data_IF_274693827315
#
_entry.id   IF_274693827315
#
_cell.length_a   1.000
_cell.length_b   1.000
_cell.length_c   1.000
_cell.angle_alpha   90.00
_cell.angle_beta   90.00
_cell.angle_gamma   90.00
#
_symmetry.space_group_name_H-M   'P 1'
#
loop_
_entity.id
_entity.type
_entity.pdbx_description
1 polymer ?
#
# COMPACT_ATOMS: atom_id res chain seq x y z
N UNK A 1 -24.11 -39.89 18.39
CA UNK A 1 -23.69 -37.98 17.51
C UNK A 1 -23.01 -37.07 17.65
N UNK A 2 -22.44 -37.60 16.60
CA UNK A 2 -20.90 -36.55 16.16
C UNK A 2 -21.51 -35.05 15.96
N UNK A 3 -21.07 -34.04 16.75
CA UNK A 3 -21.11 -32.92 16.86
C UNK A 3 -20.19 -32.60 15.89
N UNK A 4 -20.53 -31.95 14.67
CA UNK A 4 -19.79 -31.20 13.64
C UNK A 4 -19.74 -29.82 14.09
N UNK A 5 -18.44 -29.61 14.96
CA UNK A 5 -18.44 -28.15 15.23
C UNK A 5 -17.72 -27.16 14.06
N UNK A 6 -18.85 -26.51 12.85
CA UNK A 6 -18.57 -25.66 11.61
C UNK A 6 -17.61 -24.61 12.11
N UNK A 7 -16.12 -23.98 12.53
CA UNK A 7 -15.76 -22.77 12.77
C UNK A 7 -15.77 -22.09 11.66
N UNK A 8 -17.40 -20.87 11.89
CA UNK A 8 -16.92 -20.00 10.73
C UNK A 8 -15.67 -19.29 10.93
N UNK A 9 -14.94 -19.37 9.93
CA UNK A 9 -13.49 -18.09 9.78
C UNK A 9 -14.04 -17.02 9.17
N UNK A 10 -14.27 -16.22 10.15
CA UNK A 10 -14.61 -14.85 9.85
C UNK A 10 -12.91 -14.08 9.34
N UNK A 11 -13.20 -13.72 7.74
CA UNK A 11 -12.14 -13.41 7.43
C UNK A 11 -12.28 -12.05 7.38
N UNK A 12 -11.88 -11.60 8.56
CA UNK A 12 -11.54 -9.77 8.51
C UNK A 12 -10.90 -9.45 7.43
N UNK A 13 -11.62 -8.76 6.26
CA UNK A 13 -10.47 -8.19 5.45
C UNK A 13 -10.14 -7.01 6.14
N UNK A 14 -8.55 -7.55 6.26
CA UNK A 14 -7.96 -6.31 6.72
C UNK A 14 -7.85 -5.05 5.89
N UNK A 15 -7.88 -3.64 7.11
CA UNK A 15 -8.22 -2.38 6.20
C UNK A 15 -7.19 -2.24 5.01
N UNK A 16 -7.47 -1.97 3.43
CA UNK A 16 -7.27 -1.77 2.36
C UNK A 16 -5.22 -0.44 2.90
N UNK A 17 -5.64 0.13 3.78
CA UNK A 17 -4.73 0.99 4.92
C UNK A 17 -3.43 0.86 5.08
N UNK A 18 -3.31 -0.92 5.01
CA UNK A 18 -2.00 -1.49 5.85
C UNK A 18 -0.67 -1.71 5.26
N UNK A 19 -0.69 -1.47 4.11
CA UNK A 19 -0.05 -1.43 3.44
C UNK A 19 0.80 -0.33 2.77
N UNK A 20 0.59 0.55 2.68
CA UNK A 20 1.15 2.34 2.17
C UNK A 20 1.81 2.71 4.13
N UNK A 21 1.12 2.23 4.87
CA UNK A 21 1.82 1.75 6.28
C UNK A 21 2.68 1.35 6.83
N UNK A 22 2.82 0.11 5.99
CA UNK A 22 4.11 -0.40 6.14
C UNK A 22 5.55 -0.04 5.26
N UNK A 23 5.00 0.36 3.82
CA UNK A 23 6.03 1.04 3.10
C UNK A 23 6.51 2.88 4.16
N UNK A 24 5.64 3.46 4.48
CA UNK A 24 5.57 4.54 5.20
C UNK A 24 6.98 4.15 6.77
N UNK A 25 6.74 2.77 7.26
CA UNK A 25 7.62 2.22 8.44
C UNK A 25 8.84 1.88 7.73
N UNK A 26 8.67 1.61 6.63
CA UNK A 26 10.23 1.29 6.10
C UNK A 26 11.04 2.78 5.30
N UNK A 27 10.62 3.52 5.28
CA UNK A 27 11.04 5.17 5.44
C UNK A 27 12.18 5.54 7.04
N UNK A 28 11.61 4.98 7.71
CA UNK A 28 12.05 4.92 9.37
C UNK A 28 11.33 5.65 10.42
N UNK A 29 9.98 5.67 9.47
CA UNK A 29 8.84 6.87 10.63
C UNK A 29 8.33 5.82 11.32
N UNK A 30 7.72 6.19 12.41
CA UNK A 30 7.02 5.73 13.39
C UNK A 30 5.30 5.19 13.04
N UNK A 31 5.20 4.19 13.39
CA UNK A 31 3.58 3.49 13.21
C UNK A 31 3.06 4.90 13.42
N UNK A 32 3.18 5.09 14.34
CA UNK A 32 1.97 6.75 14.69
C UNK A 32 2.02 7.74 13.89
N UNK A 33 3.20 7.86 13.03
CA UNK A 33 3.11 9.32 12.03
C UNK A 33 2.44 8.13 10.94
N UNK A 34 3.14 6.87 10.57
CA UNK A 34 2.43 6.09 9.46
C UNK A 34 0.84 5.83 9.24
N UNK A 35 0.28 5.43 10.35
CA UNK A 35 -1.28 5.95 10.89
C UNK A 35 -2.21 7.20 10.47
N UNK A 36 -1.54 8.23 11.40
CA UNK A 36 -1.73 9.38 10.69
C UNK A 36 -1.62 10.43 9.49
N UNK A 37 -0.64 9.52 8.96
CA UNK A 37 -0.47 10.22 7.30
C UNK A 37 -1.27 9.03 6.17
N UNK A 38 -1.56 7.73 7.09
CA UNK A 38 -2.45 7.03 6.00
C UNK A 38 -3.93 7.04 6.06
N UNK A 39 -4.59 8.17 6.92
CA UNK A 39 -5.38 8.61 7.38
C UNK A 39 -6.11 9.92 6.33
N UNK A 40 -4.60 10.54 6.91
CA UNK A 40 -4.77 12.39 5.99
C UNK A 40 -4.69 11.71 4.55
N UNK A 41 -4.14 11.02 3.55
CA UNK A 41 -4.18 10.60 2.57
C UNK A 41 -5.62 10.01 2.10
N UNK A 42 -6.05 9.17 2.73
CA UNK A 42 -7.75 8.18 2.22
C UNK A 42 -8.43 9.72 1.85
N UNK A 43 -8.13 10.33 2.94
CA UNK A 43 -9.47 12.00 3.26
C UNK A 43 -8.73 12.39 1.49
N UNK A 44 -7.74 12.52 1.00
CA UNK A 44 -7.13 13.53 -0.17
C UNK A 44 -7.37 12.96 -1.44
N UNK A 45 -7.18 11.59 -1.53
CA UNK A 45 -7.28 10.93 -2.55
C UNK A 45 -8.78 9.82 -2.57
N UNK A 46 -9.05 9.81 -4.06
CA UNK A 46 -10.30 8.41 -4.49
C UNK A 46 -9.71 7.50 -3.88
N UNK A 47 -10.79 6.53 -3.30
CA UNK A 47 -11.02 4.97 -3.15
C UNK A 47 -9.99 4.22 -3.89
N UNK A 48 -10.30 4.33 -5.61
CA UNK A 48 -9.88 3.58 -6.05
C UNK A 48 -8.40 3.94 -6.18
N UNK A 49 -8.04 5.11 -6.57
CA UNK A 49 -6.61 5.60 -6.47
C UNK A 49 -5.60 5.04 -4.98
N UNK A 50 -6.02 5.43 -3.92
CA UNK A 50 -5.83 4.93 -2.82
C UNK A 50 -5.78 3.28 -2.83
N UNK A 51 -6.69 2.17 -3.62
CA UNK A 51 -6.44 1.03 -2.98
C UNK A 51 -5.48 0.56 -4.56
N UNK A 52 -5.27 1.17 -5.17
CA UNK A 52 -3.86 0.96 -6.44
C UNK A 52 -3.12 0.88 -5.52
N UNK A 53 -2.78 1.94 -4.79
CA UNK A 53 -1.31 2.80 -4.46
C UNK A 53 -0.76 1.85 -3.09
N UNK A 54 -2.09 0.73 -2.22
CA UNK A 54 -2.14 0.43 -1.67
C UNK A 54 -1.41 -1.09 -1.74
N UNK A 55 -2.13 -1.48 -3.14
CA UNK A 55 -1.50 -2.64 -3.65
C UNK A 55 -0.04 -2.66 -4.43
N UNK A 56 0.51 -1.04 -4.61
CA UNK A 56 1.60 -0.92 -4.92
C UNK A 56 2.42 -1.10 -3.96
N UNK A 57 2.12 -0.69 -2.61
CA UNK A 57 2.75 -0.88 -1.35
C UNK A 57 3.05 -2.14 -0.89
N UNK A 58 1.93 -2.89 -1.04
CA UNK A 58 2.09 -4.59 -0.62
C UNK A 58 3.15 -4.81 -1.09
N UNK A 59 3.60 -4.86 -2.77
CA UNK A 59 3.85 -5.38 -3.90
C UNK A 59 5.73 -5.28 -3.07
N UNK A 60 5.36 -3.76 -3.04
CA UNK A 60 6.75 -2.68 -2.19
C UNK A 60 8.03 -3.57 -1.32
N UNK A 61 6.85 -3.83 -0.59
CA UNK A 61 7.39 -4.36 0.73
C UNK A 61 7.70 -5.85 0.44
N UNK A 62 6.83 -6.39 -0.20
CA UNK A 62 8.08 -8.20 -0.92
C UNK A 62 8.87 -7.75 -1.46
N UNK A 63 9.22 -7.15 -2.60
CA UNK A 63 10.20 -6.64 -3.44
C UNK A 63 11.48 -6.15 -2.28
N UNK A 64 11.08 -5.54 -1.15
CA UNK A 64 11.91 -5.18 -0.31
C UNK A 64 12.89 -6.39 0.62
N UNK A 65 11.37 -7.61 0.79
CA UNK A 65 12.17 -8.04 1.83
C UNK A 65 13.09 -9.24 1.13
N UNK A 66 12.45 -9.13 -0.47
CA UNK A 66 13.86 -9.77 -1.62
C UNK A 66 14.92 -9.26 -1.47
N UNK A 67 15.20 -8.49 -0.73
CA UNK A 67 17.09 -7.32 -1.35
C UNK A 67 17.01 -6.22 -1.43
N UNK A 68 16.12 -6.09 -2.53
CA UNK A 68 15.87 -5.22 -3.80
C UNK A 68 15.95 -3.96 -2.86
N UNK A 69 16.65 -2.87 -3.64
CA UNK A 69 16.45 -1.51 -3.25
C UNK A 69 15.49 -0.95 -3.28
N UNK A 70 15.31 0.35 -2.86
CA UNK A 70 13.92 1.66 -3.20
C UNK A 70 13.35 1.27 -4.75
N UNK A 71 14.44 2.06 -5.03
CA UNK A 71 13.52 2.16 -6.57
C UNK A 71 13.18 1.03 -7.45
N UNK A 72 14.33 0.07 -6.96
CA UNK A 72 14.14 -1.35 -7.98
C UNK A 72 12.82 -2.11 -7.44
N UNK A 73 12.43 -1.79 -6.02
CA UNK A 73 11.60 -2.21 -5.15
C UNK A 73 9.97 -1.93 -6.16
N UNK A 74 10.26 -0.40 -5.88
CA UNK A 74 8.79 0.03 -6.40
C UNK A 74 8.84 0.37 -7.92
N UNK A 75 9.71 0.38 -8.91
CA UNK A 75 9.67 0.13 -10.07
C UNK A 75 9.06 -1.59 -10.59
N UNK A 76 9.32 -2.25 -9.47
CA UNK A 76 8.74 -4.11 -10.09
C UNK A 76 7.44 -3.92 -9.13
N UNK A 77 6.99 -3.50 -8.52
CA UNK A 77 5.74 -2.77 -7.41
C UNK A 77 5.00 -2.42 -8.71
N UNK A 78 4.81 -1.32 -8.90
CA UNK A 78 4.26 -0.76 -9.96
C UNK A 78 4.23 -1.64 -11.49
N UNK A 79 5.05 -2.47 -12.21
CA UNK A 79 4.59 -3.02 -13.09
C UNK A 79 4.13 -4.10 -12.45
N UNK A 80 4.21 -4.88 -11.53
CA UNK A 80 3.48 -5.92 -11.24
C UNK A 80 1.76 -5.67 -11.00
N UNK A 81 1.88 -4.99 -10.65
CA UNK A 81 0.06 -3.93 -10.07
C UNK A 81 -0.10 -3.12 -11.70
N UNK A 82 0.22 -2.67 -12.64
CA UNK A 82 0.04 -2.72 -13.94
C UNK A 82 -0.35 -3.58 -14.60
N UNK A 83 0.49 -4.65 -14.77
CA UNK A 83 0.21 -5.85 -15.35
C UNK A 83 -1.19 -6.74 -14.99
N UNK A 84 -0.96 -7.00 -13.52
CA UNK A 84 -2.76 -7.32 -13.18
C UNK A 84 -3.78 -6.47 -13.42
N UNK A 85 -3.54 -5.06 -13.53
CA UNK A 85 -4.84 -3.99 -13.64
C UNK A 85 -5.30 -4.08 -15.71
N UNK A 86 -4.11 -4.51 -15.94
CA UNK A 86 -4.47 -4.75 -17.49
C UNK A 86 -3.62 -3.54 -18.34
N UNK A 87 -2.96 -2.33 -17.43
CA UNK A 87 -2.47 -1.07 -18.10
C UNK A 87 -1.19 -1.27 -17.99
N UNK A 88 -0.49 0.08 -18.90
CA UNK A 88 0.48 -0.33 -18.91
C UNK A 88 1.72 0.30 -18.08
N UNK A 89 3.03 0.29 -17.49
CA UNK A 89 3.53 0.49 -16.33
C UNK A 89 3.21 1.81 -15.64
N UNK A 90 4.44 2.49 -16.78
CA UNK A 90 4.29 3.80 -17.24
C UNK A 90 2.69 4.74 -16.96
N UNK A 91 2.13 4.13 -17.25
CA UNK A 91 0.34 4.68 -16.98
C UNK A 91 0.56 4.77 -15.69
N UNK A 92 0.34 3.14 -15.03
CA UNK A 92 0.11 3.21 -13.65
C UNK A 92 1.25 4.21 -12.33
N UNK A 93 2.57 4.34 -13.28
CA UNK A 93 3.22 5.28 -12.37
C UNK A 93 2.73 6.42 -12.52
N UNK A 94 2.62 7.10 -13.86
CA UNK A 94 1.80 8.06 -13.81
C UNK A 94 0.86 9.05 -12.85
N UNK A 95 -0.26 7.81 -12.57
CA UNK A 95 -1.26 7.51 -12.17
C UNK A 95 -0.80 8.31 -10.73
N UNK A 96 0.09 7.19 -10.08
CA UNK A 96 0.34 6.88 -8.74
C UNK A 96 1.36 8.07 -8.28
N UNK A 97 2.25 8.95 -9.04
CA UNK A 97 3.26 9.79 -8.28
C UNK A 97 2.03 10.36 -8.04
N UNK A 98 1.22 11.17 -8.24
CA UNK A 98 0.74 12.09 -7.46
C UNK A 98 0.22 11.93 -5.70
N UNK A 99 -0.63 10.21 -5.97
CA UNK A 99 -1.15 9.82 -4.84
C UNK A 99 0.60 9.83 -3.84
N UNK A 100 1.28 8.86 -3.84
CA UNK A 100 2.70 9.01 -3.40
C UNK A 100 3.30 10.37 -3.13
N UNK A 101 3.19 11.13 -3.84
CA UNK A 101 3.62 12.90 -3.67
C UNK A 101 2.53 13.27 -2.20
N UNK A 102 1.29 12.95 -2.52
CA UNK A 102 0.43 13.23 -1.03
C UNK A 102 0.42 12.70 0.14
N UNK A 103 1.17 11.13 0.05
CA UNK A 103 1.64 10.48 0.93
C UNK A 103 2.55 11.00 2.02
N UNK A 104 3.72 11.48 1.22
CA UNK A 104 4.97 12.35 1.39
C UNK A 104 4.76 13.19 2.11
N UNK A 105 4.09 13.67 1.72
CA UNK A 105 3.30 15.16 2.33
C UNK A 105 2.77 15.19 3.58
N UNK A 106 2.21 14.15 3.70
CA UNK A 106 1.35 13.49 4.77
C UNK A 106 2.00 12.87 5.72
N UNK A 107 2.78 12.56 5.70
CA UNK A 107 4.19 12.18 6.59
C UNK A 107 4.83 13.53 6.98
N UNK A 108 5.15 14.04 6.18
CA UNK A 108 6.13 15.44 6.82
C UNK A 108 5.28 16.54 7.72
N UNK A 109 3.66 16.34 7.35
CA UNK A 109 2.61 16.98 8.25
C UNK A 109 2.25 16.43 9.69
N UNK A 110 2.61 14.92 9.59
CA UNK A 110 2.54 14.07 10.81
C UNK A 110 3.70 13.79 12.38
N UNK A 111 4.59 14.72 11.30
CA UNK A 111 5.75 14.36 12.13
C UNK A 111 5.93 15.69 13.21
#
# INVERSE_FOLDING_TARGET
MRSILAALLTVTALPASADNIAMCVDTGASEAVCTCAAAALAEQVGPEDLARYDAISTAFVEKRSEGLGWVDAWDGAVAAVAERDGTAANTMQRAMNPVGQAHRDSIKACE
#
